data_IF_187254868993
#
_entry.id   IF_187254868993
#
_cell.length_a   1.000
_cell.length_b   1.000
_cell.length_c   1.000
_cell.angle_alpha   90.00
_cell.angle_beta   90.00
_cell.angle_gamma   90.00
#
_symmetry.space_group_name_H-M   'P 1'
#
loop_
_entity.id
_entity.type
_entity.pdbx_description
1 polymer ?
#
# COMPACT_ATOMS: atom_id res chain seq x y z
N UNK A 1 2.11 -30.82 -6.24
CA UNK A 1 2.83 -30.46 -6.04
C UNK A 1 1.81 -29.33 -5.98
N UNK A 2 1.84 -29.05 -6.20
CA UNK A 2 1.12 -27.94 -7.02
C UNK A 2 1.16 -27.31 -6.73
N UNK A 3 1.08 -27.08 -6.06
CA UNK A 3 1.59 -26.41 -5.83
C UNK A 3 2.41 -25.50 -6.45
N UNK A 4 2.51 -25.74 -6.68
CA UNK A 4 3.03 -25.11 -7.00
C UNK A 4 2.91 -24.35 -7.55
N UNK A 5 2.44 -24.62 -8.08
CA UNK A 5 1.92 -23.57 -8.68
C UNK A 5 2.14 -22.73 -8.20
N UNK A 6 2.03 -22.90 -7.35
CA UNK A 6 1.84 -21.56 -6.69
C UNK A 6 3.09 -20.94 -6.69
N UNK A 7 3.75 -21.11 -6.88
CA UNK A 7 5.49 -20.27 -7.26
C UNK A 7 4.59 -19.01 -7.95
N UNK A 8 4.43 -19.55 -9.25
CA UNK A 8 3.91 -18.40 -10.48
C UNK A 8 2.94 -17.19 -9.22
N UNK A 9 2.56 -17.70 -9.33
CA UNK A 9 1.43 -17.06 -8.70
C UNK A 9 2.22 -15.82 -7.83
N UNK A 10 2.95 -16.89 -7.14
CA UNK A 10 3.83 -15.84 -5.80
C UNK A 10 4.29 -14.39 -6.79
N UNK A 11 5.09 -14.48 -7.64
CA UNK A 11 5.55 -13.22 -8.47
C UNK A 11 4.25 -12.68 -9.19
N UNK A 12 3.16 -13.04 -8.98
CA UNK A 12 2.01 -12.01 -9.19
C UNK A 12 1.49 -11.23 -8.19
N UNK A 13 1.51 -12.10 -7.24
CA UNK A 13 1.32 -11.37 -6.13
C UNK A 13 1.76 -10.19 -5.93
N UNK A 14 3.30 -10.14 -6.10
CA UNK A 14 3.87 -8.95 -5.53
C UNK A 14 3.85 -8.03 -6.65
N UNK A 15 3.54 -7.99 -8.04
CA UNK A 15 3.13 -7.10 -8.67
C UNK A 15 2.18 -6.38 -9.08
N UNK A 16 1.10 -7.09 -7.95
CA UNK A 16 -0.22 -6.89 -8.07
C UNK A 16 -0.30 -6.25 -6.77
N UNK A 17 0.38 -5.74 -6.07
CA UNK A 17 0.16 -4.76 -4.65
C UNK A 17 0.00 -3.30 -4.97
N UNK A 18 -1.02 -3.34 -5.39
CA UNK A 18 -1.14 -1.48 -5.93
C UNK A 18 -2.09 -1.03 -5.11
N UNK A 19 -1.75 0.39 -4.51
CA UNK A 19 -2.55 1.01 -3.84
C UNK A 19 -3.81 1.12 -4.18
N UNK A 20 -4.03 1.41 -5.16
CA UNK A 20 -5.81 1.24 -5.52
C UNK A 20 -6.85 0.38 -4.77
N UNK A 21 -6.02 -0.95 -4.74
CA UNK A 21 -6.82 -2.29 -4.24
C UNK A 21 -6.64 -1.86 -3.07
N UNK A 22 -5.68 -2.00 -2.08
CA UNK A 22 -5.64 -1.67 -0.50
C UNK A 22 -6.59 -0.50 -0.34
N UNK A 23 -6.65 0.76 -0.70
CA UNK A 23 -6.99 1.84 -0.42
C UNK A 23 -8.75 1.21 -0.46
N UNK A 24 -9.18 0.89 -1.48
CA UNK A 24 -10.72 0.26 -1.83
C UNK A 24 -11.10 -0.71 -0.43
N UNK A 25 -9.88 -1.67 0.09
CA UNK A 25 -10.29 -3.02 1.03
C UNK A 25 -10.85 -2.00 1.88
N UNK A 26 -9.59 -0.58 2.28
CA UNK A 26 -9.73 -0.62 3.44
C UNK A 26 -10.63 0.94 3.85
N UNK A 27 -11.84 1.36 2.31
CA UNK A 27 -13.28 1.75 2.37
C UNK A 27 -12.45 3.04 2.66
N UNK A 28 -11.54 3.57 1.91
CA UNK A 28 -10.91 5.17 1.87
C UNK A 28 -10.95 5.40 0.33
N UNK A 29 -10.85 7.12 0.49
CA UNK A 29 -10.87 7.88 -0.33
C UNK A 29 -9.90 8.25 -0.34
N UNK A 30 -8.89 8.72 -1.73
CA UNK A 30 -7.52 8.89 -1.95
C UNK A 30 -6.61 9.97 -0.79
N UNK A 31 -8.05 10.59 -0.67
CA UNK A 31 -7.36 11.86 0.46
C UNK A 31 -6.99 11.13 1.87
N UNK A 32 -7.72 10.42 2.01
CA UNK A 32 -8.46 9.76 3.69
C UNK A 32 -6.68 8.60 3.35
N UNK A 33 -6.81 7.80 2.48
CA UNK A 33 -5.06 6.94 2.46
C UNK A 33 -3.58 7.78 2.68
N UNK A 34 -4.41 8.73 2.06
CA UNK A 34 -3.00 9.43 1.68
C UNK A 34 -2.90 9.86 2.81
N UNK A 35 -3.08 10.59 3.36
CA UNK A 35 -2.65 11.23 4.62
C UNK A 35 -3.06 10.18 6.12
N UNK A 36 -3.35 9.03 5.99
CA UNK A 36 -3.24 7.87 6.97
C UNK A 36 -1.98 7.26 7.02
N UNK A 37 -1.33 7.30 5.71
CA UNK A 37 -0.40 6.40 5.18
C UNK A 37 1.18 7.43 5.05
N UNK A 38 0.78 8.21 5.19
CA UNK A 38 1.82 9.75 5.00
C UNK A 38 2.39 9.48 3.51
N UNK A 39 1.63 9.48 2.55
CA UNK A 39 2.10 9.35 0.73
C UNK A 39 1.27 10.42 0.87
N UNK A 40 1.83 11.47 -0.32
CA UNK A 40 1.64 12.49 -1.07
C UNK A 40 0.17 12.27 -2.00
N UNK A 41 -0.41 13.15 -1.98
CA UNK A 41 -1.55 12.24 -2.40
C UNK A 41 -1.20 12.45 -4.04
N UNK A 42 -1.10 13.25 -4.45
CA UNK A 42 -0.08 13.52 -5.97
C UNK A 42 0.56 12.05 -6.33
N UNK A 43 1.15 11.85 -5.25
CA UNK A 43 1.90 10.61 -5.31
C UNK A 43 1.07 9.37 -5.68
N UNK A 44 0.36 9.07 -5.43
CA UNK A 44 -0.69 8.38 -4.68
C UNK A 44 -1.84 7.81 -6.19
N UNK A 45 -2.05 9.33 -6.44
CA UNK A 45 -2.94 9.79 -7.96
C UNK A 45 -2.31 9.05 -8.83
N UNK A 46 -0.94 9.62 -9.46
CA UNK A 46 -0.06 9.12 -9.96
C UNK A 46 0.10 7.49 -10.41
N UNK A 47 0.25 7.20 -9.55
CA UNK A 47 0.21 5.81 -9.27
C UNK A 47 -1.26 5.01 -9.39
N UNK A 48 -2.07 5.77 -9.13
CA UNK A 48 -3.82 5.44 -9.41
C UNK A 48 -3.90 5.00 -11.13
N UNK A 49 -3.53 6.41 -12.00
CA UNK A 49 -3.55 6.40 -12.61
C UNK A 49 -2.64 5.87 -13.69
N UNK A 50 -1.70 4.99 -13.39
CA UNK A 50 -0.59 4.06 -13.61
C UNK A 50 0.64 5.07 -14.71
N UNK A 51 0.63 6.64 -14.22
CA UNK A 51 1.55 6.86 -14.46
C UNK A 51 3.30 6.83 -14.08
N UNK A 52 2.77 6.12 -12.84
CA UNK A 52 4.13 5.79 -11.94
C UNK A 52 4.13 4.62 -11.41
N UNK A 53 4.66 3.67 -11.28
CA UNK A 53 4.91 2.55 -10.25
C UNK A 53 5.36 2.75 -9.12
N UNK A 54 5.19 2.33 -8.23
CA UNK A 54 5.99 2.43 -6.77
C UNK A 54 6.97 1.40 -6.96
N UNK A 55 8.06 2.14 -6.64
CA UNK A 55 9.49 1.23 -5.98
C UNK A 55 9.52 0.54 -5.61
N UNK A 56 10.42 -0.53 -5.14
CA UNK A 56 10.85 -1.43 -4.37
C UNK A 56 10.17 -1.83 -2.73
N UNK A 57 11.12 -0.25 -2.33
CA UNK A 57 10.59 0.00 -1.35
C UNK A 57 9.53 0.29 -0.98
N UNK A 58 8.81 1.27 -1.57
CA UNK A 58 7.24 1.39 -1.66
C UNK A 58 6.49 0.43 -2.01
N UNK A 59 6.70 -0.52 -2.59
CA UNK A 59 6.10 -1.65 -2.52
C UNK A 59 5.73 -2.34 -1.82
N UNK A 60 6.93 -1.98 -0.57
CA UNK A 60 7.23 -3.26 0.38
C UNK A 60 6.25 -2.79 1.53
N UNK A 61 6.26 -1.22 1.27
CA UNK A 61 5.39 -0.27 2.55
C UNK A 61 3.93 -0.76 2.21
N UNK A 62 3.75 -0.51 1.15
CA UNK A 62 2.12 -0.85 0.60
C UNK A 62 1.56 -2.55 0.87
N UNK A 63 2.88 -3.27 1.10
CA UNK A 63 2.47 -4.45 1.29
C UNK A 63 2.68 -4.82 2.98
N UNK A 64 3.09 -3.91 3.80
CA UNK A 64 2.99 -3.98 5.43
C UNK A 64 1.36 -3.18 5.43
N UNK A 65 1.13 -1.99 4.85
CA UNK A 65 -0.33 -1.40 5.31
C UNK A 65 -1.33 -2.20 4.51
N UNK A 66 -1.24 -2.90 3.66
CA UNK A 66 -2.50 -4.16 3.12
C UNK A 66 -2.49 -5.05 4.33
N UNK A 67 -1.70 -5.65 5.26
CA UNK A 67 -1.50 -6.59 6.12
C UNK A 67 -2.07 -6.08 7.43
N UNK A 68 -1.34 -4.72 7.66
CA UNK A 68 -1.28 -4.16 8.99
C UNK A 68 -1.52 -2.88 9.27
N UNK A 69 -3.03 -2.49 8.62
CA UNK A 69 -3.19 -1.26 8.56
C UNK A 69 -3.19 -0.42 9.57
N UNK A 70 -4.33 -0.93 10.55
CA UNK A 70 -4.29 -0.27 11.94
C UNK A 70 -3.08 0.47 12.50
N UNK A 71 -1.82 -1.10 12.33
CA UNK A 71 -0.36 -0.35 13.27
C UNK A 71 0.07 0.57 12.62
N UNK A 72 -0.13 0.94 11.04
CA UNK A 72 0.83 1.54 10.63
C UNK A 72 0.08 3.07 10.84
N UNK A 73 -0.96 2.89 10.62
CA UNK A 73 -1.30 4.29 11.31
C UNK A 73 -1.04 4.96 12.61
N UNK A 74 -1.23 3.41 13.68
CA UNK A 74 -0.85 3.69 14.83
C UNK A 74 0.93 4.26 15.31
N UNK A 75 1.40 3.81 14.22
CA UNK A 75 2.53 3.77 14.66
C UNK A 75 3.12 5.36 14.01
N UNK A 76 2.25 6.08 12.89
CA UNK A 76 2.39 7.13 12.18
C UNK A 76 1.64 8.47 12.76
N UNK A 77 0.42 7.73 13.71
CA UNK A 77 -0.08 9.26 14.64
C UNK A 77 0.82 9.12 15.36
N UNK A 78 1.30 8.05 17.09
CA UNK A 78 2.94 8.29 17.38
C UNK A 78 3.55 9.33 17.17
N UNK A 79 3.87 9.44 15.66
CA UNK A 79 5.44 9.88 15.32
C UNK A 79 4.54 11.63 15.51
N UNK A 80 3.45 11.86 15.19
CA UNK A 80 2.61 13.04 15.57
C UNK A 80 2.35 13.50 16.20
N UNK A 81 2.45 12.95 17.24
CA UNK A 81 2.44 13.27 18.41
C UNK A 81 3.16 13.89 19.13
N UNK A 82 4.25 13.50 19.24
CA UNK A 82 5.51 13.84 19.50
C UNK A 82 5.90 15.68 19.40
N UNK A 83 5.90 16.18 20.71
CA UNK A 83 6.29 17.34 20.28
C UNK A 83 7.74 17.90 19.52
#
# INVERSE_FOLDING_TARGET
MGRKLSSASSSSVIYSVQPQIIRKQLSMSQSQFAKAFGIPLRTLQCWEQGQNNPDTAVAAYLRVISKLPKEVQDALAEDNHKP
#
